data_IF_227350913672
#
_entry.id   IF_227350913672
#
_cell.length_a   1.000
_cell.length_b   1.000
_cell.length_c   1.000
_cell.angle_alpha   90.00
_cell.angle_beta   90.00
_cell.angle_gamma   90.00
#
_symmetry.space_group_name_H-M   'P 1'
#
loop_
_entity.id
_entity.type
_entity.pdbx_description
1 polymer ?
#
# COMPACT_ATOMS: atom_id res chain seq x y z
N UNK A 1 6.45 2.81 -9.77
CA UNK A 1 7.39 0.96 -9.64
C UNK A 1 6.73 0.32 -10.33
N UNK A 2 7.10 -1.17 -10.46
CA UNK A 2 6.52 -2.66 -11.48
C UNK A 2 7.58 -3.35 -11.03
N UNK A 3 7.34 -4.75 -11.44
CA UNK A 3 7.82 -5.91 -10.91
C UNK A 3 7.23 -6.83 -12.55
N UNK A 4 8.92 -7.12 -13.16
CA UNK A 4 8.51 -8.14 -14.48
C UNK A 4 9.29 -9.08 -14.44
N UNK A 5 8.51 -10.26 -14.83
CA UNK A 5 9.16 -11.23 -14.71
C UNK A 5 9.95 -11.91 -15.88
N UNK A 6 11.14 -12.17 -15.86
CA UNK A 6 11.96 -12.60 -16.79
C UNK A 6 12.27 -14.18 -16.52
N UNK A 7 11.84 -15.27 -17.61
CA UNK A 7 11.57 -16.40 -17.23
C UNK A 7 12.67 -17.44 -17.81
N UNK A 8 14.15 -16.38 -18.24
CA UNK A 8 14.88 -17.47 -18.48
C UNK A 8 15.83 -17.24 -17.24
N UNK A 9 16.62 -18.45 -16.99
CA UNK A 9 17.39 -19.10 -15.71
C UNK A 9 18.67 -18.09 -15.86
N UNK A 10 19.07 -16.82 -17.14
CA UNK A 10 20.43 -16.90 -17.22
C UNK A 10 20.06 -15.19 -16.52
N UNK A 11 21.14 -14.94 -15.41
CA UNK A 11 21.24 -14.28 -14.80
C UNK A 11 21.75 -13.01 -15.46
N UNK A 12 22.95 -13.30 -16.44
CA UNK A 12 23.88 -12.61 -17.14
C UNK A 12 22.45 -11.74 -18.02
N UNK A 13 21.59 -12.69 -19.14
CA UNK A 13 20.50 -12.08 -19.56
C UNK A 13 19.69 -11.23 -18.56
N UNK A 14 19.66 -11.59 -17.64
CA UNK A 14 18.60 -10.66 -16.98
C UNK A 14 19.32 -9.02 -16.44
N UNK A 15 19.92 -8.92 -16.16
CA UNK A 15 21.13 -7.78 -16.26
C UNK A 15 21.46 -7.02 -17.40
N UNK A 16 21.58 -7.85 -18.42
CA UNK A 16 21.91 -7.23 -20.06
C UNK A 16 20.31 -6.54 -20.09
N UNK A 17 18.93 -6.90 -20.10
CA UNK A 17 17.69 -7.02 -20.09
C UNK A 17 17.39 -5.67 -18.94
N UNK A 18 17.86 -5.66 -17.63
CA UNK A 18 17.67 -4.48 -17.01
C UNK A 18 18.16 -3.06 -17.54
N UNK A 19 20.10 -3.09 -17.97
CA UNK A 19 20.15 -2.40 -18.52
C UNK A 19 19.64 -1.50 -19.91
N UNK A 20 19.56 -2.48 -20.56
CA UNK A 20 18.48 -2.09 -21.64
C UNK A 20 16.90 -1.33 -21.77
N UNK A 21 16.50 -2.04 -20.28
CA UNK A 21 15.27 -1.10 -19.72
C UNK A 21 15.54 0.07 -19.64
N UNK A 22 16.38 0.35 -18.49
CA UNK A 22 16.79 1.77 -17.48
C UNK A 22 17.42 2.75 -19.23
N UNK A 23 18.07 2.21 -19.82
CA UNK A 23 18.62 3.42 -21.06
C UNK A 23 17.62 3.95 -21.68
N UNK A 24 16.70 2.38 -22.36
CA UNK A 24 15.41 2.60 -23.48
C UNK A 24 14.59 3.90 -22.47
N UNK A 25 14.26 3.40 -20.90
CA UNK A 25 13.81 4.63 -20.58
C UNK A 25 13.83 5.98 -20.56
N UNK A 26 15.19 6.25 -20.57
CA UNK A 26 16.02 7.33 -20.33
C UNK A 26 16.03 7.84 -21.87
N UNK A 27 15.99 7.27 -23.15
CA UNK A 27 16.03 7.83 -24.30
C UNK A 27 14.68 7.86 -24.95
N UNK A 28 13.63 7.29 -24.28
CA UNK A 28 12.32 7.41 -24.97
C UNK A 28 11.16 8.39 -24.02
N UNK A 29 11.89 8.61 -22.57
CA UNK A 29 11.12 9.48 -21.99
C UNK A 29 11.99 10.70 -21.04
N UNK A 30 12.98 10.45 -21.21
CA UNK A 30 13.72 12.03 -20.82
C UNK A 30 14.67 12.26 -19.48
N UNK A 31 13.79 10.75 -18.57
CA UNK A 31 14.40 10.42 -17.26
C UNK A 31 14.75 9.04 -16.84
N UNK A 32 15.44 9.23 -15.70
CA UNK A 32 16.38 7.84 -15.08
C UNK A 32 15.52 6.87 -14.28
N UNK A 33 15.99 6.01 -14.30
CA UNK A 33 15.56 4.92 -13.18
C UNK A 33 16.51 3.83 -12.90
N UNK A 34 15.89 3.15 -11.48
CA UNK A 34 17.13 2.39 -10.78
C UNK A 34 16.14 0.98 -11.21
N UNK A 35 16.86 0.10 -11.83
CA UNK A 35 16.49 -1.61 -11.81
C UNK A 35 17.15 -2.50 -10.96
N UNK A 36 16.10 -2.99 -10.25
CA UNK A 36 16.50 -4.27 -9.49
C UNK A 36 16.79 -5.50 -9.82
N UNK A 37 17.40 -6.46 -9.56
CA UNK A 37 17.47 -7.77 -9.88
C UNK A 37 17.78 -8.91 -9.17
N UNK A 38 16.65 -9.75 -9.03
CA UNK A 38 16.88 -10.52 -8.37
C UNK A 38 15.88 -11.95 -8.77
N UNK A 39 15.86 -13.02 -7.89
CA UNK A 39 15.00 -14.25 -8.41
C UNK A 39 13.69 -14.22 -7.54
N UNK A 40 13.40 -13.06 -6.53
CA UNK A 40 12.00 -12.96 -6.14
C UNK A 40 11.67 -11.54 -6.20
N UNK A 41 10.45 -10.94 -5.95
CA UNK A 41 10.10 -9.51 -5.68
C UNK A 41 10.49 -8.92 -4.70
N UNK A 42 11.15 -9.62 -3.69
CA UNK A 42 11.34 -8.85 -2.19
C UNK A 42 12.81 -8.24 -2.80
N UNK A 43 13.55 -9.38 -2.98
CA UNK A 43 14.72 -9.09 -3.36
C UNK A 43 15.20 -8.31 -4.40
N UNK A 44 14.54 -8.17 -5.65
CA UNK A 44 14.46 -7.40 -6.58
C UNK A 44 14.21 -5.30 -6.09
N UNK A 45 13.14 -5.92 -5.35
CA UNK A 45 12.47 -3.97 -4.77
C UNK A 45 14.14 -3.72 -3.52
N UNK A 46 14.61 -4.71 -2.90
CA UNK A 46 15.76 -4.18 -2.08
C UNK A 46 16.75 -3.82 -3.02
N UNK A 47 17.34 -4.63 -3.86
CA UNK A 47 18.29 -4.27 -5.30
C UNK A 47 18.03 -2.64 -5.69
N UNK A 48 16.90 -2.25 -5.86
CA UNK A 48 16.85 -1.49 -6.91
C UNK A 48 16.55 -0.13 -5.41
N UNK A 49 16.60 -0.38 -4.69
CA UNK A 49 16.61 0.41 -3.07
C UNK A 49 18.00 0.93 -2.88
N UNK A 50 19.09 0.10 -3.19
CA UNK A 50 20.23 0.29 -2.87
C UNK A 50 20.71 1.58 -2.93
N UNK A 51 21.58 1.95 -4.04
CA UNK A 51 21.85 3.30 -4.63
C UNK A 51 21.28 3.80 -5.78
N UNK A 52 20.93 5.26 -5.70
CA UNK A 52 20.25 5.87 -6.84
C UNK A 52 20.93 7.06 -7.00
N UNK A 53 20.75 8.07 -8.07
CA UNK A 53 19.92 7.13 -9.40
C UNK A 53 20.53 6.43 -10.61
N UNK A 54 19.98 6.07 -11.45
CA UNK A 54 20.18 5.68 -13.09
C UNK A 54 21.04 4.40 -13.04
N UNK A 55 20.75 3.49 -11.47
CA UNK A 55 21.47 2.28 -11.51
C UNK A 55 20.83 0.68 -11.63
N UNK A 56 21.11 -0.03 -12.26
CA UNK A 56 21.57 -1.34 -12.65
C UNK A 56 21.63 -2.00 -11.17
N UNK A 57 20.98 -2.88 -10.10
CA UNK A 57 21.16 -3.75 -8.75
C UNK A 57 20.83 -5.12 -9.08
N UNK A 58 22.31 -5.98 -9.06
CA UNK A 58 21.88 -7.04 -8.20
C UNK A 58 21.82 -7.41 -6.92
N UNK A 59 20.81 -8.22 -6.23
CA UNK A 59 20.68 -8.73 -5.81
C UNK A 59 20.07 -10.65 -4.97
N UNK A 60 20.90 -11.28 -5.43
CA UNK A 60 20.63 -12.74 -5.65
C UNK A 60 20.90 -12.93 -3.78
N UNK A 61 20.58 -14.53 -3.73
CA UNK A 61 20.35 -15.07 -2.77
C UNK A 61 21.86 -15.36 -2.43
N UNK A 62 23.08 -15.25 -2.61
CA UNK A 62 24.74 -15.22 -2.44
C UNK A 62 24.79 -13.83 -2.10
N UNK A 63 24.13 -13.05 -2.75
CA UNK A 63 24.70 -11.55 -2.13
C UNK A 63 24.19 -10.64 -0.85
N UNK A 64 23.43 -11.93 -0.26
CA UNK A 64 22.54 -10.74 0.56
C UNK A 64 23.65 -10.43 1.76
N UNK A 65 24.25 -11.57 2.40
CA UNK A 65 25.23 -11.65 3.55
C UNK A 65 26.00 -10.35 3.50
N UNK A 66 26.47 -9.97 2.16
CA UNK A 66 27.46 -8.36 1.49
C UNK A 66 26.78 -7.52 1.84
N UNK A 67 25.60 -7.23 0.69
CA UNK A 67 24.60 -6.15 0.58
C UNK A 67 23.37 -5.98 1.08
N UNK A 68 22.98 -6.77 1.91
CA UNK A 68 21.87 -6.07 2.36
C UNK A 68 21.97 -6.56 4.23
N UNK A 69 22.62 -7.55 4.94
CA UNK A 69 23.01 -8.15 5.79
C UNK A 69 23.17 -6.49 6.85
N UNK A 70 24.61 -5.69 5.96
CA UNK A 70 24.95 -4.90 6.78
C UNK A 70 24.20 -3.63 6.95
N UNK A 71 22.92 -3.10 5.97
CA UNK A 71 21.97 -2.04 6.15
C UNK A 71 21.19 -2.14 7.42
N UNK A 72 20.67 -0.97 8.00
CA UNK A 72 20.36 -1.12 9.19
C UNK A 72 18.87 -1.47 8.39
N UNK A 73 18.19 -2.13 9.65
CA UNK A 73 16.86 -2.89 9.89
C UNK A 73 15.88 -2.00 9.30
N UNK A 74 15.54 -0.64 8.93
CA UNK A 74 14.74 -0.34 8.78
C UNK A 74 14.64 0.11 7.00
N UNK A 75 15.64 -0.80 6.28
CA UNK A 75 16.36 -0.23 5.02
C UNK A 75 15.39 -1.83 4.28
N UNK A 76 14.83 -3.06 4.94
CA UNK A 76 14.00 -3.81 5.11
C UNK A 76 12.77 -3.58 4.78
N UNK A 77 12.46 -4.13 3.69
CA UNK A 77 10.97 -3.97 2.66
C UNK A 77 9.92 -4.29 4.40
N UNK A 78 8.79 -3.93 4.46
CA UNK A 78 8.10 -3.74 5.62
C UNK A 78 8.83 -3.51 7.02
N UNK A 79 9.86 -3.01 7.01
CA UNK A 79 9.97 -2.72 8.41
C UNK A 79 10.32 -1.18 8.24
N UNK A 80 8.91 -0.76 8.64
CA UNK A 80 8.87 1.04 8.82
C UNK A 80 8.85 1.73 9.83
N UNK A 81 8.44 2.88 10.39
CA UNK A 81 8.63 3.67 11.37
C UNK A 81 7.63 2.93 13.40
N UNK A 82 6.89 1.81 12.41
CA UNK A 82 6.27 1.50 13.97
C UNK A 82 7.23 0.30 14.32
N UNK A 83 7.66 -0.26 13.81
CA UNK A 83 8.76 -1.41 13.82
C UNK A 83 10.06 -1.47 13.96
N UNK A 84 10.73 -0.60 13.55
CA UNK A 84 12.40 -0.30 13.80
C UNK A 84 12.06 0.26 15.33
N UNK A 85 11.63 0.67 16.12
CA UNK A 85 11.78 1.28 17.88
C UNK A 85 11.29 0.07 18.49
N UNK A 86 10.56 -1.14 17.95
CA UNK A 86 10.44 -2.18 18.34
C UNK A 86 11.46 -3.10 18.86
N UNK A 87 12.43 -3.27 17.53
CA UNK A 87 13.23 -3.94 16.96
C UNK A 87 14.59 -3.35 17.71
N UNK A 88 14.87 -1.64 17.74
CA UNK A 88 16.11 -1.48 18.36
C UNK A 88 15.79 -1.47 19.79
N UNK A 89 14.82 -1.70 20.24
CA UNK A 89 14.28 -1.69 21.75
C UNK A 89 15.08 -3.41 21.96
N UNK A 90 15.49 -4.35 20.93
CA UNK A 90 15.80 -5.82 21.80
C UNK A 90 17.22 -5.77 21.02
N UNK A 91 17.89 -4.78 20.54
CA UNK A 91 18.91 -4.83 20.20
C UNK A 91 20.07 -5.12 18.90
N UNK A 92 18.04 -4.80 18.23
CA UNK A 92 18.63 -5.21 16.99
C UNK A 92 18.03 -3.94 15.96
N UNK A 93 19.42 -3.66 15.12
CA UNK A 93 19.92 -2.17 14.65
C UNK A 93 19.85 -2.29 13.27
N UNK A 94 20.30 -3.87 12.83
CA UNK A 94 20.77 -4.29 11.44
C UNK A 94 19.98 -5.04 10.34
N UNK A 95 19.49 -6.03 9.18
CA UNK A 95 18.68 -6.52 8.68
C UNK A 95 19.81 -7.65 9.28
N UNK A 96 21.05 -7.72 9.04
CA UNK A 96 21.64 -9.56 9.47
C UNK A 96 21.52 -9.48 11.13
N UNK A 97 21.53 -8.58 12.08
CA UNK A 97 20.90 -8.96 13.66
C UNK A 97 19.46 -9.76 13.54
N UNK A 98 18.68 -9.29 12.77
CA UNK A 98 17.46 -9.43 12.64
C UNK A 98 17.25 -10.64 11.72
N UNK A 99 18.15 -10.87 10.90
CA UNK A 99 18.29 -12.66 10.32
C UNK A 99 18.73 -13.91 11.14
N UNK A 100 19.69 -13.17 12.27
CA UNK A 100 20.20 -14.25 13.34
C UNK A 100 19.40 -13.90 14.32
N UNK A 101 18.43 -13.51 15.03
CA UNK A 101 17.64 -13.23 16.02
C UNK A 101 16.88 -14.54 16.24
N UNK A 102 16.50 -14.49 17.79
CA UNK A 102 15.99 -15.61 18.08
C UNK A 102 14.27 -15.44 17.17
N UNK A 103 14.18 -16.61 16.14
CA UNK A 103 13.25 -16.26 15.70
C UNK A 103 11.75 -16.65 16.50
N UNK A 104 12.26 -17.59 17.40
CA UNK A 104 10.39 -17.65 18.65
C UNK A 104 9.83 -16.23 19.56
N UNK A 105 11.32 -15.54 19.51
CA UNK A 105 11.18 -13.80 20.23
C UNK A 105 10.53 -12.86 18.76
N UNK A 106 10.91 -13.04 17.96
CA UNK A 106 10.24 -12.01 16.99
C UNK A 106 8.88 -12.63 16.29
N UNK A 107 9.15 -13.50 16.05
CA UNK A 107 7.63 -14.49 15.45
C UNK A 107 6.17 -14.11 16.85
N UNK A 108 6.58 -14.14 18.22
CA UNK A 108 6.06 -14.30 19.08
C UNK A 108 5.78 -12.14 19.21
N UNK A 109 6.23 -11.28 19.00
CA UNK A 109 6.35 -10.23 19.92
C UNK A 109 5.95 -9.47 18.63
N UNK A 110 5.92 -9.50 17.31
CA UNK A 110 5.62 -8.99 16.34
C UNK A 110 4.69 -10.17 15.33
N UNK A 111 4.53 -10.88 15.61
CA UNK A 111 3.25 -12.14 15.50
C UNK A 111 3.17 -12.45 14.16
N UNK A 112 2.49 -12.20 13.16
CA UNK A 112 2.36 -12.54 11.61
C UNK A 112 3.66 -11.47 10.61
N UNK A 113 3.98 -10.61 11.09
CA UNK A 113 4.54 -9.55 10.74
C UNK A 113 6.13 -9.62 10.93
N UNK A 114 6.13 -10.07 12.57
CA UNK A 114 7.53 -10.66 12.77
C UNK A 114 8.09 -12.18 11.79
N UNK A 115 7.58 -13.11 11.54
CA UNK A 115 7.67 -14.13 10.68
C UNK A 115 8.04 -13.71 9.36
N UNK A 116 7.12 -12.53 8.69
CA UNK A 116 7.44 -12.26 7.49
C UNK A 116 8.38 -11.29 7.56
N UNK A 117 8.98 -10.53 8.32
CA UNK A 117 10.28 -10.07 8.40
C UNK A 117 11.27 -10.56 8.70
N UNK A 118 10.98 -11.69 9.85
CA UNK A 118 12.80 -12.60 9.37
C UNK A 118 12.77 -13.32 8.38
N UNK A 119 12.03 -14.09 7.63
CA UNK A 119 11.83 -14.63 6.41
C UNK A 119 12.51 -13.55 5.23
N UNK A 120 12.16 -12.00 4.97
CA UNK A 120 12.63 -11.54 4.21
C UNK A 120 14.27 -10.68 4.75
N UNK A 121 14.51 -11.17 5.76
CA UNK A 121 16.04 -10.60 6.24
C UNK A 121 16.72 -11.84 5.73
N UNK A 122 16.29 -12.95 5.21
CA UNK A 122 16.81 -14.24 4.45
C UNK A 122 16.44 -13.92 3.52
N UNK A 123 16.15 -13.08 2.66
CA UNK A 123 15.64 -13.22 1.01
C UNK A 123 14.34 -13.90 0.62
N UNK A 124 13.91 -14.83 1.65
CA UNK A 124 12.78 -15.29 1.67
C UNK A 124 11.54 -14.62 1.33
N UNK A 125 11.16 -14.76 0.10
CA UNK A 125 9.54 -14.40 -0.44
C UNK A 125 8.81 -15.28 -1.03
N UNK A 126 7.78 -15.99 -0.20
CA UNK A 126 7.03 -17.30 -1.60
C UNK A 126 6.12 -16.08 -2.35
N UNK A 127 5.89 -15.02 -2.53
CA UNK A 127 4.71 -14.04 -2.84
C UNK A 127 5.04 -14.49 -4.81
N UNK A 128 3.81 -14.69 -5.59
CA UNK A 128 3.63 -15.22 -6.14
C UNK A 128 3.30 -13.91 -7.60
N UNK A 129 3.96 -14.06 -8.88
CA UNK A 129 3.30 -13.67 -9.60
C UNK A 129 2.02 -13.76 -10.27
N UNK A 130 0.99 -12.83 -9.50
CA UNK A 130 -0.39 -12.45 -10.16
C UNK A 130 -0.65 -11.69 -11.19
N UNK A 131 -1.54 -11.78 -11.58
CA UNK A 131 -2.05 -10.89 -12.42
C UNK A 131 -2.87 -9.82 -11.18
N UNK A 132 -3.26 -9.09 -11.73
CA UNK A 132 -3.75 -7.77 -10.57
C UNK A 132 -4.65 -8.29 -10.15
N UNK A 133 -4.59 -8.12 -8.81
CA UNK A 133 -6.06 -8.81 -7.98
C UNK A 133 -7.16 -7.84 -8.12
N UNK A 134 -8.29 -8.17 -8.03
CA UNK A 134 -9.58 -7.54 -8.09
C UNK A 134 -9.38 -6.69 -7.71
N UNK A 135 -10.35 -5.33 -7.66
CA UNK A 135 -10.29 -4.08 -7.02
C UNK A 135 -11.46 -4.91 -6.04
N UNK A 136 -11.05 -4.34 -4.49
CA UNK A 136 -11.49 -4.72 -3.06
C UNK A 136 -12.18 -3.74 -2.74
N UNK A 137 -12.37 -3.01 -3.41
CA UNK A 137 -12.84 -1.37 -2.38
C UNK A 137 -12.65 0.07 -3.49
N UNK A 138 -13.37 0.89 -3.47
CA UNK A 138 -13.31 2.24 -4.19
C UNK A 138 -13.58 3.46 -3.26
N UNK A 139 -12.62 4.28 -3.44
CA UNK A 139 -12.77 5.29 -2.57
C UNK A 139 -12.08 6.69 -2.98
N UNK A 140 -12.62 7.46 -1.96
CA UNK A 140 -11.85 9.67 -2.29
C UNK A 140 -12.21 10.17 -0.95
N UNK A 141 -10.70 10.44 -0.87
CA UNK A 141 -10.44 10.98 0.73
C UNK A 141 -10.10 12.62 0.43
N UNK A 142 -9.87 13.27 1.26
CA UNK A 142 -9.68 14.84 0.95
C UNK A 142 -9.28 15.43 2.88
N UNK A 143 -7.76 15.94 2.31
CA UNK A 143 -7.67 16.77 3.60
C UNK A 143 -7.67 18.00 2.89
N UNK A 144 -8.76 18.70 4.04
CA UNK A 144 -9.81 19.72 3.59
C UNK A 144 -8.51 21.04 3.98
N UNK A 145 -8.63 21.89 3.40
CA UNK A 145 -8.15 23.83 3.03
C UNK A 145 -8.17 24.40 4.46
N UNK A 146 -9.33 24.03 5.08
CA UNK A 146 -9.87 25.13 6.68
C UNK A 146 -9.73 23.36 7.24
N UNK A 147 -10.57 23.81 8.38
CA UNK A 147 -11.19 22.52 9.28
C UNK A 147 -12.46 23.03 9.44
N UNK A 148 -13.55 21.93 9.12
CA UNK A 148 -14.40 21.49 9.32
C UNK A 148 -15.05 21.86 10.58
N UNK A 149 -16.18 22.57 10.60
CA UNK A 149 -16.55 22.53 12.40
C UNK A 149 -18.32 22.34 12.23
N UNK A 150 -18.53 22.20 11.12
CA UNK A 150 -20.04 22.43 10.92
C UNK A 150 -20.77 21.24 10.17
N UNK A 151 -21.60 20.75 10.06
CA UNK A 151 -22.39 19.85 9.60
C UNK A 151 -23.02 20.00 8.28
N UNK A 152 -22.99 20.99 7.78
CA UNK A 152 -23.55 21.29 6.04
C UNK A 152 -22.29 21.34 5.46
N UNK A 153 -21.42 21.79 5.74
CA UNK A 153 -20.17 21.83 5.12
C UNK A 153 -19.69 20.29 4.95
N UNK A 154 -19.33 20.07 6.31
CA UNK A 154 -19.69 18.83 6.15
C UNK A 154 -19.96 17.74 5.13
N UNK A 155 -21.18 17.28 4.80
CA UNK A 155 -21.91 17.30 3.97
C UNK A 155 -22.10 17.43 2.96
N UNK A 156 -21.54 18.47 2.55
CA UNK A 156 -20.93 19.60 0.81
C UNK A 156 -20.28 18.27 0.48
N UNK A 157 -18.96 18.25 1.69
CA UNK A 157 -17.46 17.67 1.17
C UNK A 157 -17.51 16.19 1.04
N UNK A 158 -18.61 15.05 1.62
CA UNK A 158 -19.33 14.29 1.68
C UNK A 158 -20.04 13.96 -0.02
N UNK A 159 -20.59 14.49 -0.27
CA UNK A 159 -21.35 14.76 -1.99
C UNK A 159 -19.88 14.71 -2.49
N UNK A 160 -19.36 15.67 -2.58
CA UNK A 160 -18.21 15.73 -3.60
C UNK A 160 -17.24 14.66 -3.65
N UNK A 161 -17.15 13.84 -2.42
CA UNK A 161 -16.44 12.89 -2.04
C UNK A 161 -16.97 11.15 -2.94
N UNK A 162 -18.58 11.33 -2.79
CA UNK A 162 -19.48 10.17 -2.93
C UNK A 162 -19.37 10.58 -4.69
N UNK A 163 -19.50 11.25 -5.01
CA UNK A 163 -19.82 11.35 -6.67
C UNK A 163 -18.71 11.01 -7.22
N UNK A 164 -17.74 11.18 -6.74
CA UNK A 164 -16.27 10.62 -7.37
C UNK A 164 -15.99 9.24 -7.04
N UNK A 165 -16.64 8.80 -6.10
CA UNK A 165 -16.55 7.56 -5.34
C UNK A 165 -17.41 6.56 -6.29
N UNK A 166 -18.26 7.27 -6.55
CA UNK A 166 -19.44 6.07 -7.15
C UNK A 166 -19.00 6.68 -8.94
N UNK A 167 -18.34 7.38 -9.55
CA UNK A 167 -18.47 7.52 -10.75
C UNK A 167 -16.84 6.32 -11.09
N UNK A 168 -16.24 6.34 -10.07
CA UNK A 168 -15.06 5.17 -10.60
C UNK A 168 -16.22 3.68 -10.15
N UNK A 169 -16.52 3.83 -9.43
CA UNK A 169 -17.29 2.36 -9.35
C UNK A 169 -17.82 2.23 -10.35
N UNK A 170 -18.58 3.02 -11.11
CA UNK A 170 -19.39 2.57 -12.06
C UNK A 170 -18.31 2.80 -13.65
N UNK A 171 -17.48 3.03 -13.44
CA UNK A 171 -16.21 3.14 -14.62
C UNK A 171 -15.96 1.48 -14.36
N UNK A 172 -15.44 1.03 -13.23
CA UNK A 172 -14.91 -0.05 -12.71
C UNK A 172 -16.23 -0.84 -13.15
N UNK A 173 -17.50 -0.44 -13.65
CA UNK A 173 -18.47 -1.57 -13.77
C UNK A 173 -18.88 -2.55 -12.62
N UNK A 174 -18.83 -1.95 -11.94
CA UNK A 174 -18.94 -2.69 -10.30
C UNK A 174 -20.07 -2.38 -9.45
N UNK A 175 -20.59 -2.73 -8.45
CA UNK A 175 -21.65 -2.05 -7.42
C UNK A 175 -21.08 -2.46 -6.06
N UNK A 176 -21.39 -1.60 -4.95
CA UNK A 176 -20.97 -2.03 -3.62
C UNK A 176 -22.47 -2.48 -2.66
N UNK A 177 -21.95 -2.65 -1.77
CA UNK A 177 -22.66 -3.01 -0.53
C UNK A 177 -22.29 -2.67 0.59
N UNK A 178 -21.06 -2.47 0.66
CA UNK A 178 -20.73 -1.54 2.63
C UNK A 178 -19.77 -0.43 1.84
N UNK A 179 -20.86 0.80 2.96
CA UNK A 179 -20.24 2.37 3.05
C UNK A 179 -19.81 2.52 3.72
N UNK A 180 -18.39 3.40 4.37
CA UNK A 180 -17.44 3.68 4.97
C UNK A 180 -17.07 4.99 4.87
N UNK A 181 -16.97 5.91 6.09
CA UNK A 181 -16.62 7.19 6.03
C UNK A 181 -15.42 7.25 7.09
N UNK A 182 -14.37 8.29 6.57
CA UNK A 182 -13.64 8.18 7.92
C UNK A 182 -13.66 9.77 7.90
N UNK A 183 -13.33 10.00 9.47
CA UNK A 183 -13.08 11.32 10.15
C UNK A 183 -11.58 11.74 10.57
N UNK A 184 -10.85 12.47 10.37
CA UNK A 184 -9.61 12.93 10.75
C UNK A 184 -9.53 14.21 11.59
N UNK A 185 -9.14 14.62 12.55
CA UNK A 185 -9.38 15.55 13.36
C UNK A 185 -8.09 16.42 13.06
N UNK A 186 -7.66 17.56 14.00
CA UNK A 186 -6.56 18.45 13.58
C UNK A 186 -5.46 18.05 14.14
N UNK A 187 -6.02 16.78 15.74
CA UNK A 187 -4.81 16.36 16.55
C UNK A 187 -4.93 14.57 15.58
N UNK A 188 -4.44 14.77 14.76
CA UNK A 188 -4.38 13.34 13.70
C UNK A 188 -4.99 12.29 14.34
N UNK A 189 -6.19 12.59 15.17
CA UNK A 189 -7.32 11.68 15.66
C UNK A 189 -7.68 11.19 14.99
N UNK A 190 -8.22 9.83 14.19
CA UNK A 190 -8.66 8.99 13.28
C UNK A 190 -9.64 7.82 13.54
N UNK A 191 -11.30 8.50 13.09
CA UNK A 191 -12.32 7.28 13.19
C UNK A 191 -12.64 7.30 11.99
N UNK A 192 -13.40 5.90 12.25
CA UNK A 192 -13.79 5.46 10.53
C UNK A 192 -15.57 4.28 11.34
N UNK A 193 -16.54 4.36 10.88
CA UNK A 193 -17.92 3.63 10.58
C UNK A 193 -18.27 3.38 9.46
N UNK A 194 -18.32 2.05 9.32
CA UNK A 194 -19.29 1.46 8.12
C UNK A 194 -20.47 1.05 8.17
N UNK A 195 -21.46 1.08 7.35
CA UNK A 195 -22.48 0.14 7.65
C UNK A 195 -22.81 -0.97 6.42
N UNK A 196 -23.10 -1.56 6.23
CA UNK A 196 -23.62 -2.82 5.18
C UNK A 196 -25.16 -2.64 4.99
N UNK A 197 -24.82 -2.54 3.58
CA UNK A 197 -26.85 -1.91 2.77
C UNK A 197 -27.30 -3.46 2.27
N UNK A 198 -28.52 -3.77 2.53
CA UNK A 198 -29.32 -4.84 1.97
C UNK A 198 -28.96 -5.08 0.76
N UNK A 199 -28.96 -4.16 -0.18
CA UNK A 199 -28.72 -4.80 -1.54
C UNK A 199 -27.18 -4.12 -2.43
N UNK A 200 -27.07 -4.41 -3.40
CA UNK A 200 -26.01 -3.98 -4.20
C UNK A 200 -26.10 -2.66 -4.71
N UNK A 201 -25.76 -1.20 -4.66
CA UNK A 201 -25.93 -0.24 -5.17
C UNK A 201 -24.35 0.36 -6.05
N UNK A 202 -24.46 0.94 -7.10
CA UNK A 202 -23.84 1.82 -7.80
C UNK A 202 -23.95 3.59 -7.67
N UNK A 203 -25.03 3.54 -7.43
CA UNK A 203 -26.09 5.26 -7.24
C UNK A 203 -25.79 6.09 -6.01
N UNK A 204 -25.41 7.19 -6.89
CA UNK A 204 -24.50 8.11 -5.64
C UNK A 204 -25.69 8.63 -5.01
N UNK A 205 -26.88 8.73 -4.87
CA UNK A 205 -27.51 9.24 -3.61
C UNK A 205 -28.01 7.95 -2.55
N UNK A 206 -27.62 7.02 -2.75
CA UNK A 206 -27.62 6.08 -1.93
C UNK A 206 -26.81 5.87 -1.20
N UNK A 207 -25.17 5.96 -1.78
CA UNK A 207 -24.37 6.18 -0.72
C UNK A 207 -24.18 7.20 -0.52
N UNK A 208 -24.84 8.66 -0.76
CA UNK A 208 -24.42 9.58 -0.02
C UNK A 208 -25.15 10.08 1.43
N UNK A 209 -26.96 9.16 1.51
CA UNK A 209 -27.31 9.52 2.49
C UNK A 209 -27.43 8.43 3.45
N UNK A 210 -26.50 6.92 3.09
CA UNK A 210 -25.83 6.61 4.30
C UNK A 210 -24.11 6.95 4.67
N UNK A 211 -23.31 7.35 3.61
CA UNK A 211 -22.49 8.51 4.09
C UNK A 211 -22.69 9.41 5.28
N UNK A 212 -23.62 10.79 4.74
CA UNK A 212 -24.23 11.36 5.83
C UNK A 212 -25.06 10.97 6.74
N UNK A 213 -25.48 9.51 7.51
CA UNK A 213 -25.77 9.08 8.37
C UNK A 213 -25.12 8.57 9.10
N UNK A 214 -23.73 7.94 8.40
CA UNK A 214 -22.92 7.37 9.54
C UNK A 214 -21.73 8.59 10.29
N UNK A 215 -21.52 9.84 9.12
CA UNK A 215 -21.09 11.02 9.50
C UNK A 215 -21.89 11.56 10.47
N UNK A 216 -23.33 11.61 11.18
CA UNK A 216 -23.75 12.42 11.70
C UNK A 216 -24.00 11.22 13.04
N UNK A 217 -23.72 9.88 12.84
CA UNK A 217 -23.25 8.86 14.17
C UNK A 217 -21.74 9.15 14.45
N UNK A 218 -21.28 9.38 14.08
CA UNK A 218 -19.81 9.33 13.78
C UNK A 218 -18.94 10.65 14.86
N UNK A 219 -18.93 11.58 14.17
CA UNK A 219 -18.93 12.57 14.28
C UNK A 219 -19.70 13.40 16.03
N UNK A 220 -18.06 13.91 16.25
CA UNK A 220 -18.43 13.76 18.23
C UNK A 220 -18.17 15.68 18.26
N UNK A 221 -18.55 16.54 17.23
CA UNK A 221 -18.36 17.59 17.04
C UNK A 221 -16.88 18.73 17.24
N UNK A 222 -16.28 18.15 16.64
CA UNK A 222 -14.57 18.09 16.69
C UNK A 222 -14.22 19.04 15.42
N UNK A 223 -13.39 19.90 15.29
CA UNK A 223 -12.88 20.30 14.16
C UNK A 223 -12.22 19.23 13.32
N UNK A 224 -12.60 18.89 11.90
CA UNK A 224 -12.62 18.02 11.02
C UNK A 224 -11.07 18.71 9.87
N UNK A 225 -10.33 17.51 9.90
CA UNK A 225 -9.01 17.89 9.07
C UNK A 225 -9.19 17.38 7.98
N UNK A 226 -9.40 15.98 7.42
CA UNK A 226 -10.04 15.43 6.44
C UNK A 226 -10.70 14.24 6.72
N UNK A 227 -11.57 14.49 5.38
CA UNK A 227 -12.71 13.34 5.37
C UNK A 227 -12.76 12.27 4.23
N UNK A 228 -12.98 10.84 4.27
CA UNK A 228 -12.99 10.26 3.47
C UNK A 228 -14.43 9.17 3.13
N UNK A 229 -14.25 9.25 2.35
CA UNK A 229 -16.03 8.19 1.55
C UNK A 229 -14.80 6.56 0.80
N UNK A 230 -15.55 5.25 1.41
CA UNK A 230 -15.22 4.47 0.97
C UNK A 230 -16.20 3.17 0.73
N UNK A 231 -16.00 2.70 -0.20
CA UNK A 231 -17.03 1.56 -0.60
C UNK A 231 -16.20 0.34 -0.58
N UNK A 232 -16.90 -0.73 -0.38
CA UNK A 232 -16.10 -2.21 -0.27
C UNK A 232 -17.74 -3.05 -0.53
N UNK A 233 -16.94 -4.37 -0.51
CA UNK A 233 -18.07 -5.68 -0.41
C UNK A 233 -18.79 -5.75 -2.33
N UNK A 234 -17.90 -5.64 -3.26
CA UNK A 234 -18.17 -4.86 -4.42
C UNK A 234 -18.26 -7.06 -5.45
N UNK A 235 -19.54 -6.64 -6.50
CA UNK A 235 -20.01 -7.33 -7.29
C UNK A 235 -20.11 -6.68 -8.38
N UNK A 236 -19.54 -7.04 -9.70
CA UNK A 236 -20.03 -7.05 -11.25
C UNK A 236 -21.33 -6.20 -11.55
N UNK A 237 -21.51 -5.57 -11.99
CA UNK A 237 -22.66 -4.64 -12.10
C UNK A 237 -23.19 -5.36 -13.60
N UNK A 238 -24.48 -6.55 -13.55
CA UNK A 238 -25.43 -6.99 -14.23
C UNK A 238 -25.78 -5.93 -15.65
N UNK A 239 -26.42 -5.01 -15.05
CA UNK A 239 -27.16 -4.18 -15.58
C UNK A 239 -26.22 -2.39 -15.66
N UNK A 240 -27.06 -1.99 -17.00
CA UNK A 240 -25.73 -0.45 -17.17
C UNK A 240 -27.09 0.43 -17.07
N UNK A 241 -27.34 1.03 -15.84
CA UNK A 241 -28.34 1.99 -15.65
C UNK A 241 -28.03 3.26 -16.72
#
# INVERSE_FOLDING_TARGET
ECFLRFTDKDKEQAVKLAYKIKDGVRENFGYTVNVGISENKLLAKQAGDLEKPDKCHTMFIEEIREKLWPLPVEELFMVGRRTKPKLNRWGIYTIGELANADYKLISTMLKSHGRLIYNYAWGRDISIFKERDPIKSVGNSSTLRFDVTDRETAHVVLLSLTEMTAWRLREANMNCRVVSISIKDKDFGFKIKQRKIMYFTDCTRDIYMNACSLFDELWDKKPIRALGVHVSDLEFSSFKQ
#
